data_IF_407035859851
#
_entry.id   IF_407035859851
#
_cell.length_a   1.000
_cell.length_b   1.000
_cell.length_c   1.000
_cell.angle_alpha   90.00
_cell.angle_beta   90.00
_cell.angle_gamma   90.00
#
_symmetry.space_group_name_H-M   'P 1'
#
loop_
_entity.id
_entity.type
_entity.pdbx_description
1 polymer ?
#
# COMPACT_ATOMS: atom_id res chain seq x y z
N UNK A 1 -32.11 -44.90 -77.47
CA UNK A 1 -31.18 -45.66 -76.72
C UNK A 1 -29.83 -44.85 -76.72
N UNK A 2 -29.24 -44.24 -75.87
CA UNK A 2 -29.01 -44.40 -74.39
C UNK A 2 -28.44 -43.26 -73.88
N UNK A 3 -28.71 -42.56 -72.68
CA UNK A 3 -29.08 -40.88 -72.34
C UNK A 3 -27.59 -40.85 -71.49
N UNK A 4 -26.26 -39.88 -71.88
CA UNK A 4 -25.83 -39.16 -71.20
C UNK A 4 -26.38 -38.70 -69.57
N UNK A 5 -25.94 -39.02 -68.78
CA UNK A 5 -26.09 -38.29 -67.51
C UNK A 5 -24.29 -37.88 -66.76
N UNK A 6 -24.38 -36.49 -66.09
CA UNK A 6 -22.94 -36.34 -65.73
C UNK A 6 -22.86 -36.45 -64.33
N UNK A 7 -21.65 -36.73 -63.94
CA UNK A 7 -21.32 -36.73 -62.61
C UNK A 7 -20.89 -35.29 -62.27
N UNK A 8 -22.11 -34.25 -60.97
CA UNK A 8 -21.82 -33.56 -60.90
C UNK A 8 -22.73 -33.31 -59.69
N UNK A 9 -22.07 -33.84 -58.48
CA UNK A 9 -22.93 -33.09 -57.00
C UNK A 9 -22.45 -33.27 -55.84
N UNK A 10 -21.36 -34.83 -55.85
CA UNK A 10 -21.16 -35.03 -54.22
C UNK A 10 -20.27 -34.01 -53.27
N UNK A 11 -19.48 -33.35 -54.10
CA UNK A 11 -18.43 -32.18 -53.53
C UNK A 11 -19.06 -31.64 -52.79
N UNK A 12 -20.15 -30.29 -52.74
CA UNK A 12 -20.34 -29.61 -52.17
C UNK A 12 -21.10 -29.65 -51.01
N UNK A 13 -22.00 -30.85 -50.38
CA UNK A 13 -22.80 -31.33 -49.56
C UNK A 13 -21.83 -31.53 -48.09
N UNK A 14 -20.42 -32.31 -48.54
CA UNK A 14 -19.57 -32.09 -47.18
C UNK A 14 -18.76 -30.64 -47.02
N UNK A 15 -18.26 -29.32 -48.18
CA UNK A 15 -18.11 -28.86 -47.54
C UNK A 15 -19.46 -28.06 -46.81
N UNK A 16 -20.56 -27.93 -47.06
CA UNK A 16 -21.37 -27.01 -46.27
C UNK A 16 -21.98 -27.51 -44.87
N UNK A 17 -21.62 -28.80 -44.96
CA UNK A 17 -21.63 -29.60 -43.47
C UNK A 17 -20.41 -29.39 -42.37
N UNK A 18 -19.21 -28.78 -42.91
CA UNK A 18 -18.25 -28.64 -42.19
C UNK A 18 -18.56 -26.79 -41.70
N UNK A 19 -18.46 -26.24 -42.79
CA UNK A 19 -18.65 -24.79 -42.62
C UNK A 19 -19.82 -24.63 -41.53
N UNK A 20 -20.83 -25.08 -41.36
CA UNK A 20 -21.89 -24.84 -39.85
C UNK A 20 -21.74 -26.01 -38.68
N UNK A 21 -20.69 -26.92 -38.99
CA UNK A 21 -20.39 -27.46 -37.68
C UNK A 21 -19.20 -26.43 -37.19
N UNK A 22 -18.61 -25.94 -38.21
CA UNK A 22 -16.92 -24.60 -37.81
C UNK A 22 -17.90 -23.81 -37.09
N UNK A 23 -18.68 -22.97 -37.93
CA UNK A 23 -19.72 -21.45 -37.40
C UNK A 23 -20.72 -21.56 -36.14
N UNK A 24 -20.92 -22.71 -35.61
CA UNK A 24 -21.08 -23.54 -34.40
C UNK A 24 -20.62 -24.07 -33.43
N UNK A 25 -19.39 -24.33 -33.59
CA UNK A 25 -18.29 -24.34 -32.01
C UNK A 25 -17.25 -22.78 -32.33
N UNK A 26 -17.88 -21.62 -32.74
CA UNK A 26 -17.95 -20.13 -32.25
C UNK A 26 -18.46 -19.47 -31.77
N UNK A 27 -19.69 -20.31 -31.81
CA UNK A 27 -20.85 -19.74 -30.97
C UNK A 27 -20.69 -20.39 -30.04
N UNK A 28 -20.37 -21.66 -29.07
CA UNK A 28 -20.28 -22.60 -28.27
C UNK A 28 -18.91 -21.90 -27.25
N UNK A 29 -18.38 -20.64 -27.87
CA UNK A 29 -17.30 -20.03 -26.41
C UNK A 29 -18.38 -18.98 -26.21
N UNK A 30 -19.50 -18.74 -25.76
CA UNK A 30 -20.06 -18.39 -25.09
C UNK A 30 -19.77 -18.48 -23.36
N UNK A 31 -18.18 -18.27 -23.55
CA UNK A 31 -17.52 -17.69 -21.96
C UNK A 31 -16.50 -16.79 -22.69
N UNK A 32 -16.06 -15.85 -23.73
CA UNK A 32 -15.62 -14.92 -24.22
C UNK A 32 -15.45 -13.57 -23.23
N UNK A 33 -14.79 -13.38 -23.13
CA UNK A 33 -14.93 -11.95 -22.59
C UNK A 33 -15.74 -11.11 -23.23
N UNK A 34 -16.77 -10.21 -22.67
CA UNK A 34 -17.87 -9.33 -23.24
C UNK A 34 -16.96 -7.92 -23.56
N UNK A 35 -15.68 -7.80 -23.18
CA UNK A 35 -15.12 -6.38 -22.53
C UNK A 35 -14.07 -6.50 -23.76
N UNK A 36 -14.09 -7.36 -24.79
CA UNK A 36 -12.76 -7.10 -25.50
C UNK A 36 -13.52 -6.12 -26.83
N UNK A 37 -12.16 -5.53 -26.81
CA UNK A 37 -12.07 -4.54 -27.96
C UNK A 37 -12.97 -3.28 -28.17
N UNK A 38 -13.37 -2.66 -26.94
CA UNK A 38 -14.42 -1.25 -26.32
C UNK A 38 -13.81 0.21 -27.79
N UNK A 39 -14.59 -0.13 -28.57
CA UNK A 39 -14.59 1.13 -29.80
C UNK A 39 -14.45 2.68 -29.32
N UNK A 40 -15.54 2.63 -28.06
CA UNK A 40 -15.68 4.26 -27.69
C UNK A 40 -16.22 3.94 -26.08
N UNK A 41 -15.75 5.17 -25.60
CA UNK A 41 -16.56 5.57 -24.08
C UNK A 41 -17.97 4.69 -23.98
N UNK A 42 -18.98 5.18 -25.10
CA UNK A 42 -20.48 5.13 -25.09
C UNK A 42 -20.05 3.22 -25.22
N UNK A 43 -19.58 2.60 -26.27
CA UNK A 43 -19.63 0.94 -26.93
C UNK A 43 -19.58 -0.05 -24.82
N UNK A 44 -18.57 1.24 -24.49
CA UNK A 44 -18.03 0.25 -23.04
C UNK A 44 -19.21 0.23 -22.19
N UNK A 45 -20.12 1.42 -22.00
CA UNK A 45 -20.75 1.98 -20.95
C UNK A 45 -22.03 1.14 -20.88
N UNK A 46 -22.09 0.70 -22.33
CA UNK A 46 -23.56 -0.34 -22.78
C UNK A 46 -23.24 -1.95 -22.33
N UNK A 47 -21.82 -1.96 -22.82
CA UNK A 47 -21.62 -3.62 -22.33
C UNK A 47 -21.57 -3.71 -21.16
N UNK A 48 -21.16 -2.27 -19.87
CA UNK A 48 -21.08 -2.19 -18.53
C UNK A 48 -22.38 -2.34 -18.28
N UNK A 49 -23.51 -1.52 -18.45
CA UNK A 49 -24.81 -1.91 -18.87
C UNK A 49 -25.18 -3.10 -18.27
N UNK A 50 -25.03 -4.07 -19.65
CA UNK A 50 -25.73 -5.23 -20.47
C UNK A 50 -24.98 -6.15 -19.36
N UNK A 51 -23.96 -6.23 -19.03
CA UNK A 51 -23.40 -7.07 -17.67
C UNK A 51 -23.71 -7.07 -16.28
N UNK A 52 -23.80 -5.59 -16.20
CA UNK A 52 -24.20 -5.57 -14.70
C UNK A 52 -26.19 -5.64 -14.54
N UNK A 53 -26.58 -5.42 -15.61
CA UNK A 53 -28.49 -5.63 -15.01
C UNK A 53 -28.91 -7.19 -15.16
N UNK A 54 -28.03 -8.37 -15.16
CA UNK A 54 -28.74 -9.58 -14.17
C UNK A 54 -28.68 -9.75 -12.96
N UNK A 55 -29.97 -9.28 -13.10
CA UNK A 55 -30.48 -9.05 -11.22
C UNK A 55 -30.69 -10.48 -10.48
N UNK A 56 -30.49 -11.28 -10.99
CA UNK A 56 -30.99 -12.36 -10.12
C UNK A 56 -29.66 -13.26 -9.64
N UNK A 57 -28.28 -12.74 -9.87
CA UNK A 57 -26.66 -13.64 -9.59
C UNK A 57 -25.57 -12.14 -9.46
N UNK A 58 -25.05 -12.87 -8.07
CA UNK A 58 -23.68 -11.90 -7.89
C UNK A 58 -22.70 -11.85 -9.04
N UNK A 59 -22.49 -11.25 -9.44
CA UNK A 59 -21.39 -10.79 -10.87
C UNK A 59 -20.23 -11.10 -10.65
N UNK A 60 -19.96 -12.24 -10.97
CA UNK A 60 -18.45 -13.11 -10.68
C UNK A 60 -16.99 -11.91 -11.03
N UNK A 61 -16.29 -12.19 -9.76
CA UNK A 61 -14.98 -11.38 -9.82
C UNK A 61 -14.37 -11.16 -11.24
N UNK A 62 -14.21 -12.28 -11.71
CA UNK A 62 -13.42 -12.29 -13.12
C UNK A 62 -14.01 -11.37 -13.76
N UNK A 63 -15.51 -11.00 -14.46
CA UNK A 63 -15.92 -10.11 -15.23
C UNK A 63 -15.94 -8.88 -14.17
N UNK A 64 -15.96 -8.26 -13.14
CA UNK A 64 -15.64 -7.34 -12.47
C UNK A 64 -13.95 -6.74 -13.08
N UNK A 65 -13.13 -7.53 -13.08
CA UNK A 65 -11.82 -7.66 -13.28
C UNK A 65 -11.95 -7.34 -14.86
N UNK A 66 -12.59 -7.78 -15.50
CA UNK A 66 -12.53 -7.76 -17.14
C UNK A 66 -12.76 -6.21 -17.67
N UNK A 67 -13.81 -5.82 -17.13
CA UNK A 67 -14.40 -4.65 -17.27
C UNK A 67 -13.50 -3.24 -16.67
N UNK A 68 -13.09 -3.75 -15.63
CA UNK A 68 -12.29 -2.46 -15.17
C UNK A 68 -11.05 -2.50 -15.86
N UNK A 69 -10.45 -3.55 -16.83
CA UNK A 69 -8.87 -3.82 -17.50
C UNK A 69 -9.75 -2.70 -18.63
N UNK A 70 -10.95 -3.11 -19.68
CA UNK A 70 -11.26 -2.27 -20.00
C UNK A 70 -11.31 -0.99 -20.35
N UNK A 71 -11.74 -0.57 -19.00
CA UNK A 71 -11.99 1.07 -18.75
C UNK A 71 -10.25 1.21 -18.63
N UNK A 72 -9.30 0.83 -17.87
CA UNK A 72 -7.64 1.09 -17.91
C UNK A 72 -7.34 1.08 -19.12
N UNK A 73 -7.15 0.08 -20.36
CA UNK A 73 -7.14 0.39 -21.66
C UNK A 73 -7.35 1.35 -22.57
N UNK A 74 -8.73 2.07 -22.24
CA UNK A 74 -9.42 2.89 -22.68
C UNK A 74 -8.90 4.43 -22.33
N UNK A 75 -8.70 4.29 -20.78
CA UNK A 75 -8.04 5.21 -20.23
C UNK A 75 -6.40 5.43 -20.48
N UNK A 76 -5.86 4.11 -20.65
CA UNK A 76 -4.40 4.35 -20.85
C UNK A 76 -4.02 5.23 -22.62
N UNK A 77 -5.24 4.65 -23.45
CA UNK A 77 -5.06 5.30 -25.01
C UNK A 77 -5.82 6.52 -25.03
N UNK A 78 -6.39 7.43 -23.99
CA UNK A 78 -6.55 8.90 -24.15
C UNK A 78 -5.28 9.40 -23.40
N UNK A 79 -5.07 8.84 -22.05
CA UNK A 79 -4.08 9.55 -21.21
C UNK A 79 -2.49 9.40 -22.26
N UNK A 80 -2.01 8.71 -23.39
CA UNK A 80 -0.81 8.68 -23.96
C UNK A 80 -1.06 9.79 -24.93
N UNK A 81 -2.42 10.24 -25.73
CA UNK A 81 -3.00 11.20 -26.45
C UNK A 81 -2.70 12.69 -26.70
N UNK A 82 -3.38 12.69 -25.00
CA UNK A 82 -3.15 14.11 -24.06
C UNK A 82 -3.09 14.42 -22.74
N UNK A 83 -1.80 14.47 -22.58
CA UNK A 83 -0.91 14.39 -21.63
C UNK A 83 -1.48 15.90 -20.34
N UNK A 84 -2.22 16.35 -21.47
CA UNK A 84 -1.88 18.04 -20.39
C UNK A 84 -3.43 18.54 -20.68
N UNK A 85 -4.81 17.70 -21.02
CA UNK A 85 -5.88 18.41 -20.52
C UNK A 85 -6.59 18.22 -19.62
N UNK A 86 -7.49 18.29 -18.81
CA UNK A 86 -8.49 17.48 -18.63
C UNK A 86 -9.77 16.87 -19.28
N UNK A 87 -9.37 16.02 -19.98
CA UNK A 87 -10.66 15.35 -21.24
C UNK A 87 -11.75 15.12 -20.37
N UNK A 88 -12.86 15.35 -21.21
CA UNK A 88 -14.15 15.44 -20.45
C UNK A 88 -14.10 13.13 -20.81
N UNK A 89 -13.58 12.26 -21.43
CA UNK A 89 -13.29 11.20 -21.57
C UNK A 89 -12.95 10.76 -20.89
N UNK A 90 -12.00 10.95 -19.57
CA UNK A 90 -11.29 10.68 -18.29
C UNK A 90 -12.26 10.90 -17.21
N UNK A 91 -13.22 11.66 -17.49
CA UNK A 91 -14.16 11.59 -15.97
C UNK A 91 -15.38 10.75 -16.55
N UNK A 92 -15.93 10.31 -17.84
CA UNK A 92 -16.93 9.32 -18.42
C UNK A 92 -16.48 8.33 -18.23
N UNK A 93 -14.78 7.86 -18.37
CA UNK A 93 -14.39 6.34 -17.89
C UNK A 93 -14.37 6.39 -16.17
N UNK A 94 -14.10 7.36 -15.49
CA UNK A 94 -14.11 7.53 -13.86
C UNK A 94 -15.50 7.09 -13.71
N UNK A 95 -16.20 7.51 -14.10
CA UNK A 95 -18.14 6.96 -13.89
C UNK A 95 -17.88 6.35 -14.02
N UNK A 96 -17.56 5.71 -15.32
CA UNK A 96 -17.89 4.08 -15.56
C UNK A 96 -17.15 3.42 -14.61
N UNK A 97 -16.31 3.54 -13.77
CA UNK A 97 -15.21 2.61 -12.76
C UNK A 97 -16.16 2.86 -11.90
N UNK A 98 -16.76 4.04 -11.72
CA UNK A 98 -17.65 3.97 -10.41
C UNK A 98 -19.23 3.48 -10.29
N UNK A 99 -19.78 3.41 -11.61
CA UNK A 99 -20.76 2.74 -11.55
C UNK A 99 -20.30 0.91 -11.26
N UNK A 100 -19.40 1.04 -12.08
CA UNK A 100 -19.04 -0.48 -12.27
C UNK A 100 -18.74 -1.25 -10.18
N UNK A 101 -17.84 -0.25 -9.52
CA UNK A 101 -17.54 -0.34 -8.00
C UNK A 101 -18.90 -0.54 -7.22
N UNK A 102 -19.60 0.05 -7.43
CA UNK A 102 -20.54 0.82 -6.60
C UNK A 102 -22.28 -0.29 -7.32
N UNK A 103 -22.10 -1.00 -8.04
CA UNK A 103 -23.23 -1.76 -8.45
C UNK A 103 -24.15 -2.88 -7.31
N UNK A 104 -24.76 -3.05 -6.73
CA UNK A 104 -25.47 -3.68 -5.95
C UNK A 104 -24.79 -4.95 -6.04
N UNK A 105 -24.71 -5.67 -7.31
CA UNK A 105 -24.39 -7.45 -8.11
C UNK A 105 -23.04 -7.72 -7.53
N UNK A 106 -22.34 -6.58 -7.11
CA UNK A 106 -20.73 -6.62 -7.14
C UNK A 106 -20.05 -6.81 -5.71
N UNK A 107 -19.77 -8.03 -5.51
CA UNK A 107 -19.21 -8.00 -4.04
C UNK A 107 -17.62 -7.37 -4.03
N UNK A 108 -17.52 -6.30 -3.61
CA UNK A 108 -16.50 -4.75 -3.31
C UNK A 108 -15.82 -5.46 -2.13
N UNK A 109 -14.89 -6.67 -1.93
CA UNK A 109 -13.97 -7.33 -0.94
C UNK A 109 -12.73 -6.83 -1.03
N UNK A 110 -11.96 -6.84 -0.08
CA UNK A 110 -10.50 -6.54 -0.12
C UNK A 110 -9.96 -7.47 -1.26
N UNK A 111 -9.88 -8.90 -1.36
CA UNK A 111 -9.26 -9.39 -3.07
C UNK A 111 -9.85 -8.93 -3.85
N UNK A 112 -10.50 -8.57 -4.15
CA UNK A 112 -11.38 -7.75 -5.41
C UNK A 112 -10.25 -6.07 -5.36
N UNK A 113 -10.57 -5.32 -4.49
CA UNK A 113 -9.80 -4.61 -4.18
C UNK A 113 -8.03 -4.94 -4.75
N UNK A 114 -7.72 -5.73 -3.97
CA UNK A 114 -6.11 -6.00 -3.84
C UNK A 114 -5.57 -6.31 -5.82
N UNK A 115 -7.07 -7.53 -6.48
CA UNK A 115 -6.98 -7.16 -7.40
C UNK A 115 -6.67 -6.54 -8.62
N UNK A 116 -7.72 -5.22 -8.14
CA UNK A 116 -7.62 -4.09 -8.83
C UNK A 116 -6.88 -2.94 -9.22
N UNK A 117 -6.29 -3.14 -7.84
CA UNK A 117 -4.34 -2.09 -7.25
C UNK A 117 -3.58 -3.17 -8.20
N UNK A 118 -3.19 -4.26 -8.70
CA UNK A 118 -2.25 -4.82 -9.50
C UNK A 118 -2.87 -4.17 -10.99
N UNK A 119 -4.08 -3.65 -11.46
CA UNK A 119 -4.11 -3.15 -12.94
C UNK A 119 -3.75 -2.07 -12.98
N UNK A 120 -2.97 -1.55 -11.35
CA UNK A 120 -2.42 0.08 -11.83
C UNK A 120 -2.77 0.94 -12.53
N UNK A 121 -3.99 1.56 -12.16
CA UNK A 121 -4.50 2.54 -12.31
C UNK A 121 -3.95 3.98 -12.16
N UNK A 122 -3.90 4.85 -13.09
CA UNK A 122 -3.75 6.51 -12.64
C UNK A 122 -3.85 6.78 -11.19
N UNK A 123 -3.32 7.55 -10.71
CA UNK A 123 -2.81 7.86 -9.36
C UNK A 123 -4.68 8.64 -8.59
N UNK A 124 -4.75 9.78 -9.29
CA UNK A 124 -5.92 10.21 -9.34
C UNK A 124 -7.33 9.01 -9.13
N UNK A 125 -7.48 8.28 -10.45
CA UNK A 125 -8.34 6.68 -10.26
C UNK A 125 -8.36 6.22 -8.98
N UNK A 126 -7.06 5.40 -9.08
CA UNK A 126 -6.80 5.04 -7.42
C UNK A 126 -7.31 5.37 -6.40
N UNK A 127 -6.99 6.88 -5.84
CA UNK A 127 -8.05 7.49 -4.63
C UNK A 127 -9.53 7.43 -4.70
N UNK A 128 -9.80 7.69 -5.84
CA UNK A 128 -11.30 7.39 -5.83
C UNK A 128 -11.95 5.68 -5.83
N UNK A 129 -11.13 4.74 -6.27
CA UNK A 129 -11.39 3.72 -5.94
C UNK A 129 -11.12 3.42 -4.40
N UNK A 130 -9.84 4.02 -3.74
CA UNK A 130 -10.13 3.85 -2.23
C UNK A 130 -11.41 4.37 -1.53
N UNK A 131 -11.60 5.75 -1.79
CA UNK A 131 -12.92 6.23 -1.52
C UNK A 131 -14.33 5.30 -1.45
N UNK A 132 -14.50 4.86 -2.96
CA UNK A 132 -15.53 3.68 -3.15
C UNK A 132 -15.83 2.74 -2.53
N UNK A 133 -14.34 1.97 -2.10
CA UNK A 133 -14.13 0.77 -1.09
C UNK A 133 -14.83 1.30 0.29
N UNK A 134 -14.22 2.67 0.77
CA UNK A 134 -14.88 2.59 2.29
C UNK A 134 -16.52 3.37 2.37
N UNK A 135 -16.96 3.64 1.29
CA UNK A 135 -18.39 4.17 0.80
C UNK A 135 -18.90 2.76 0.89
N UNK A 136 -18.62 1.82 0.76
CA UNK A 136 -19.17 0.47 0.23
C UNK A 136 -18.74 -0.54 1.89
N UNK A 137 -17.70 -0.69 2.21
CA UNK A 137 -17.26 -0.92 3.30
C UNK A 137 -16.77 -0.30 4.49
N UNK A 138 -17.49 0.60 5.20
CA UNK A 138 -17.38 1.93 6.39
C UNK A 138 -16.33 1.42 7.59
N UNK A 139 -16.48 0.34 7.83
CA UNK A 139 -15.51 -0.45 8.74
C UNK A 139 -14.25 -1.45 8.24
N UNK A 140 -14.34 -1.70 6.83
CA UNK A 140 -13.77 -2.34 6.81
C UNK A 140 -11.87 -1.51 7.19
N UNK A 141 -11.03 -2.46 6.99
CA UNK A 141 -9.63 -1.68 6.51
C UNK A 141 -8.70 -2.71 5.83
N UNK A 142 -8.09 -1.86 5.58
CA UNK A 142 -6.83 -1.94 3.86
C UNK A 142 -5.76 -2.64 4.80
N UNK A 143 -5.10 -4.36 4.21
CA UNK A 143 -4.01 -4.28 5.01
C UNK A 143 -2.97 -3.88 4.50
N UNK A 144 -1.41 -3.68 5.05
CA UNK A 144 -0.23 -2.78 4.17
C UNK A 144 0.32 -3.58 3.55
N UNK A 145 0.31 -4.75 3.25
CA UNK A 145 0.50 -5.71 1.83
C UNK A 145 -0.15 -5.21 0.65
N UNK A 146 -1.50 -4.67 0.55
CA UNK A 146 -2.11 -4.70 -0.46
C UNK A 146 -2.38 -2.87 -0.49
N UNK A 147 -1.90 -2.55 0.18
CA UNK A 147 -1.57 -0.87 0.05
C UNK A 147 -0.57 -0.11 -0.04
N UNK A 148 0.38 -1.35 -0.63
CA UNK A 148 1.57 -1.09 -0.74
C UNK A 148 1.98 -0.94 -2.30
N UNK A 149 1.00 -1.71 -2.86
CA UNK A 149 1.10 -2.06 -4.13
C UNK A 149 0.40 -0.35 -5.09
N UNK A 150 -0.32 0.01 -4.70
CA UNK A 150 -0.74 1.58 -5.12
C UNK A 150 0.51 2.96 -4.71
N UNK A 151 0.90 2.61 -3.38
CA UNK A 151 1.77 3.61 -2.59
C UNK A 151 3.10 3.15 -3.60
N UNK A 152 3.65 1.94 -4.08
CA UNK A 152 4.71 2.18 -4.89
C UNK A 152 4.79 2.54 -6.15
N UNK A 153 3.65 2.71 -6.79
CA UNK A 153 3.25 3.21 -8.38
C UNK A 153 3.49 4.75 -8.22
N UNK A 154 2.78 5.12 -6.97
CA UNK A 154 2.65 6.94 -6.54
C UNK A 154 4.39 7.01 -6.42
N UNK A 155 4.73 6.29 -5.66
CA UNK A 155 6.59 6.56 -5.47
C UNK A 155 7.27 6.40 -6.97
N UNK A 156 6.63 5.48 -7.36
CA UNK A 156 7.58 5.33 -8.76
C UNK A 156 7.38 6.56 -9.79
N UNK A 157 5.95 6.82 -9.88
CA UNK A 157 5.70 7.77 -10.77
C UNK A 157 6.40 9.44 -10.02
N UNK A 158 6.96 9.71 -8.94
CA UNK A 158 7.58 10.45 -8.24
C UNK A 158 6.10 11.60 -7.75
N UNK A 159 4.65 10.80 -7.69
CA UNK A 159 3.73 11.37 -7.05
C UNK A 159 3.50 11.60 -5.76
N UNK A 160 4.43 12.28 -4.99
CA UNK A 160 4.60 12.59 -3.40
C UNK A 160 3.06 12.75 -2.94
N UNK A 161 2.24 14.01 -3.87
CA UNK A 161 1.16 14.33 -3.12
C UNK A 161 -0.31 12.81 -3.07
N UNK A 162 0.15 12.43 -3.67
CA UNK A 162 -0.99 10.91 -4.11
C UNK A 162 -0.32 9.98 -3.22
N UNK A 163 1.00 10.00 -2.71
CA UNK A 163 1.45 8.93 -2.08
C UNK A 163 1.23 9.04 -0.78
N UNK A 164 1.03 10.03 0.02
CA UNK A 164 0.52 10.93 1.38
C UNK A 164 -1.05 10.30 1.19
N UNK A 165 -1.91 11.03 0.21
CA UNK A 165 -2.99 10.66 0.57
C UNK A 165 -3.68 8.69 0.21
N UNK A 166 -2.75 7.96 -0.25
CA UNK A 166 -2.82 6.70 0.03
C UNK A 166 -2.48 6.16 1.20
N UNK A 167 -1.82 7.30 1.62
CA UNK A 167 -0.89 6.41 2.73
C UNK A 167 -1.99 7.11 4.16
N UNK A 168 -2.64 7.92 4.18
CA UNK A 168 -3.58 8.68 5.04
C UNK A 168 -5.06 7.58 4.70
N UNK A 169 -5.67 7.40 3.70
CA UNK A 169 -6.99 6.20 3.18
C UNK A 169 -6.69 4.90 3.27
N UNK A 170 -5.06 4.34 3.89
CA UNK A 170 -4.60 2.93 4.39
C UNK A 170 -4.47 3.21 5.54
N UNK A 171 -2.82 2.84 6.08
CA UNK A 171 -1.93 2.13 7.41
C UNK A 171 -2.66 3.97 8.19
N UNK A 172 -3.00 4.87 7.55
CA UNK A 172 -3.21 6.09 8.49
C UNK A 172 -4.97 6.34 8.42
N UNK A 173 -5.44 5.37 7.88
CA UNK A 173 -6.97 5.66 8.42
C UNK A 173 -7.50 5.16 9.51
N UNK A 174 -8.50 5.53 10.29
CA UNK A 174 -9.00 5.29 11.60
C UNK A 174 -9.09 3.61 11.74
N UNK A 175 -9.94 3.25 10.70
CA UNK A 175 -10.52 1.81 10.77
C UNK A 175 -8.87 0.96 10.80
N UNK A 176 -7.94 1.06 10.50
CA UNK A 176 -6.54 0.31 10.50
C UNK A 176 -5.89 0.79 12.06
N UNK A 177 -6.42 1.86 12.22
CA UNK A 177 -5.44 2.08 13.76
C UNK A 177 -6.45 1.13 14.93
N UNK A 178 -7.66 1.49 14.58
CA UNK A 178 -8.03 0.37 15.42
C UNK A 178 -8.15 -0.78 15.27
N UNK A 179 -8.25 -1.48 13.76
CA UNK A 179 -7.82 -2.56 13.94
C UNK A 179 -6.17 -3.33 15.07
N UNK A 180 -5.19 -2.09 14.64
CA UNK A 180 -3.86 -2.40 15.04
C UNK A 180 -4.04 -2.18 16.85
N UNK A 181 -4.87 -1.52 17.39
CA UNK A 181 -5.36 -1.16 18.47
C UNK A 181 -5.71 -2.18 19.77
N UNK A 182 -6.85 -3.31 18.57
CA UNK A 182 -7.76 -4.05 18.98
C UNK A 182 -6.79 -5.77 18.80
N UNK A 183 -5.64 -5.99 17.98
CA UNK A 183 -4.54 -6.69 17.82
C UNK A 183 -3.45 -6.32 19.37
N UNK A 184 -3.40 -5.16 19.84
CA UNK A 184 -2.25 -4.94 20.69
C UNK A 184 -3.30 -5.32 22.30
N UNK A 185 -4.48 -5.16 22.14
CA UNK A 185 -5.23 -5.09 23.48
C UNK A 185 -5.49 -6.78 23.51
N UNK A 186 -6.08 -7.43 22.52
CA UNK A 186 -5.92 -8.60 22.02
C UNK A 186 -4.66 -9.62 22.92
N UNK A 187 -3.21 -9.24 22.24
CA UNK A 187 -2.18 -9.72 22.49
C UNK A 187 -1.58 -9.39 23.68
N UNK A 188 -1.82 -8.39 24.71
CA UNK A 188 -2.03 -8.45 25.97
C UNK A 188 -2.70 -8.81 26.99
N UNK A 189 -4.21 -9.08 26.25
CA UNK A 189 -4.91 -10.06 26.81
C UNK A 189 -4.31 -11.20 27.19
N UNK A 190 -4.09 -12.15 26.26
CA UNK A 190 -3.45 -13.11 25.83
C UNK A 190 -2.27 -13.55 26.87
N UNK A 191 -1.53 -12.43 26.78
CA UNK A 191 -0.37 -12.56 27.76
C UNK A 191 -0.64 -12.70 29.19
N UNK A 192 -1.53 -11.83 29.97
CA UNK A 192 -2.27 -11.77 30.95
C UNK A 192 -2.79 -13.14 31.74
N UNK A 193 -4.03 -13.59 30.25
CA UNK A 193 -4.37 -14.54 30.50
C UNK A 193 -3.47 -15.59 30.88
N UNK A 194 -2.49 -15.75 30.09
CA UNK A 194 -1.47 -17.08 30.39
C UNK A 194 -0.54 -16.77 31.47
N UNK A 195 -0.45 -16.04 32.00
CA UNK A 195 0.54 -15.79 32.96
C UNK A 195 -0.61 -16.04 34.18
N UNK A 196 -1.56 -15.56 34.45
CA UNK A 196 -3.00 -16.24 34.96
C UNK A 196 -3.01 -17.76 35.41
N UNK A 197 -3.21 -18.05 34.21
CA UNK A 197 -3.67 -19.42 33.89
C UNK A 197 -2.45 -20.03 34.38
N UNK A 198 -1.03 -20.07 34.52
CA UNK A 198 -0.06 -20.92 34.68
C UNK A 198 0.16 -20.92 36.10
N UNK A 199 0.22 -19.58 36.15
CA UNK A 199 0.02 -19.38 37.93
C UNK A 199 -0.89 -20.21 38.53
N UNK A 200 -2.47 -20.46 37.93
CA UNK A 200 -3.39 -20.99 39.19
C UNK A 200 -2.82 -22.59 38.49
N UNK A 201 -2.86 -23.24 37.50
CA UNK A 201 -2.31 -24.39 37.46
C UNK A 201 -1.36 -24.82 38.02
N UNK A 202 -0.53 -24.05 38.44
CA UNK A 202 0.97 -24.56 38.30
C UNK A 202 0.76 -24.52 40.70
N UNK A 203 0.22 -23.66 41.35
CA UNK A 203 -0.32 -23.76 42.43
C UNK A 203 -1.52 -24.31 43.07
N UNK A 204 -2.64 -24.44 42.45
CA UNK A 204 -4.16 -25.00 42.74
C UNK A 204 -3.85 -25.87 42.01
N UNK A 205 -3.99 -25.99 40.64
CA UNK A 205 -4.01 -27.60 39.84
C UNK A 205 -3.37 -28.77 40.43
N UNK A 206 -1.93 -28.21 40.20
CA UNK A 206 -0.89 -29.22 40.72
C UNK A 206 -1.10 -29.71 41.88
N UNK A 207 -1.42 -28.98 43.01
CA UNK A 207 -1.79 -30.13 44.37
C UNK A 207 -3.13 -30.40 44.76
N UNK A 208 -3.98 -29.76 43.52
CA UNK A 208 -5.35 -30.64 43.70
C UNK A 208 -5.37 -32.15 42.69
N UNK A 209 -4.93 -32.72 41.71
CA UNK A 209 -4.33 -33.48 40.84
C UNK A 209 -3.60 -34.57 42.27
N UNK A 210 -2.63 -34.09 42.61
CA UNK A 210 -1.97 -34.68 43.85
C UNK A 210 -2.53 -35.36 45.25
N UNK A 211 -3.50 -34.05 45.18
CA UNK A 211 -4.51 -34.56 46.27
C UNK A 211 -5.60 -35.66 45.76
N UNK A 212 -6.06 -35.39 44.15
CA UNK A 212 -7.02 -37.24 44.10
C UNK A 212 -5.98 -38.04 43.66
N UNK A 213 -4.85 -38.23 43.96
CA UNK A 213 -4.60 -39.57 43.97
C UNK A 213 -3.77 -39.83 42.64
N UNK A 214 -3.97 -38.98 41.46
CA UNK A 214 -3.36 -39.33 40.43
C UNK A 214 -2.10 -38.60 39.80
N UNK A 215 -1.68 -38.18 40.66
CA UNK A 215 -0.14 -37.81 40.32
C UNK A 215 0.54 -38.48 41.93
N UNK A 216 2.17 -38.34 41.60
CA UNK A 216 2.76 -39.10 43.12
C UNK A 216 2.91 -37.88 43.15
N UNK A 217 3.14 -37.76 44.69
CA UNK A 217 3.69 -36.61 45.31
C UNK A 217 5.27 -35.57 45.08
N UNK A 218 6.14 -36.44 44.40
CA UNK A 218 7.34 -36.32 43.65
C UNK A 218 6.94 -35.04 42.58
N UNK A 219 5.75 -35.14 41.83
CA UNK A 219 5.52 -33.96 41.07
C UNK A 219 4.81 -32.81 41.46
N UNK A 220 4.86 -32.55 42.55
CA UNK A 220 5.15 -30.96 43.19
C UNK A 220 6.35 -30.61 42.41
N UNK A 221 7.40 -31.07 42.90
CA UNK A 221 8.76 -30.60 42.63
C UNK A 221 9.15 -30.11 41.03
N UNK A 222 8.65 -31.62 40.49
CA UNK A 222 8.88 -31.11 38.52
C UNK A 222 7.59 -29.91 38.03
N UNK A 223 6.71 -30.18 38.68
CA UNK A 223 5.76 -28.93 38.67
C UNK A 223 6.11 -27.12 38.51
N UNK A 224 6.99 -27.48 39.80
CA UNK A 224 7.61 -25.96 40.02
C UNK A 224 8.66 -26.14 39.62
N UNK A 225 9.29 -26.74 38.58
CA UNK A 225 10.42 -26.38 37.60
C UNK A 225 9.82 -26.24 36.48
N UNK A 226 9.07 -26.97 36.26
CA UNK A 226 7.78 -26.49 34.87
C UNK A 226 7.68 -25.47 34.95
N UNK A 227 6.93 -24.85 35.82
CA UNK A 227 6.44 -23.95 35.92
C UNK A 227 7.31 -22.54 35.91
N UNK A 228 8.60 -22.32 36.79
CA UNK A 228 10.06 -21.61 36.49
C UNK A 228 10.46 -21.83 35.06
N UNK A 229 10.59 -23.11 34.02
CA UNK A 229 10.88 -22.70 32.88
C UNK A 229 9.89 -22.21 31.85
N UNK A 230 8.35 -22.59 32.31
CA UNK A 230 7.41 -21.73 31.81
C UNK A 230 7.13 -20.22 31.16
N UNK A 231 7.48 -19.80 33.08
CA UNK A 231 7.87 -18.06 33.28
C UNK A 231 8.88 -17.94 32.61
N UNK A 232 10.20 -18.66 32.30
CA UNK A 232 11.08 -17.92 31.99
C UNK A 232 10.79 -18.09 30.62
N UNK A 233 10.62 -18.82 30.01
CA UNK A 233 10.26 -19.02 28.28
C UNK A 233 8.94 -17.85 28.22
N UNK A 234 7.90 -17.44 29.22
CA UNK A 234 7.02 -16.03 28.71
C UNK A 234 7.52 -14.94 28.83
N UNK A 235 8.45 -15.01 29.91
CA UNK A 235 9.46 -13.57 30.18
C UNK A 235 10.52 -13.35 29.46
N UNK A 236 11.11 -14.22 28.56
CA UNK A 236 11.75 -14.14 27.27
C UNK A 236 10.87 -14.05 26.06
N UNK A 237 9.45 -14.79 25.78
CA UNK A 237 8.96 -14.35 24.87
C UNK A 237 8.84 -12.45 24.57
N UNK A 238 7.72 -11.95 25.94
CA UNK A 238 7.75 -10.77 26.30
C UNK A 238 9.05 -9.94 25.85
N UNK A 239 10.37 -10.04 26.36
CA UNK A 239 11.24 -9.76 25.82
C UNK A 239 11.14 -9.31 24.25
N UNK A 240 11.52 -10.75 23.51
CA UNK A 240 11.06 -10.93 21.99
C UNK A 240 9.85 -10.20 21.41
N UNK A 241 8.96 -10.43 22.35
CA UNK A 241 8.16 -9.28 21.59
C UNK A 241 8.58 -7.68 21.30
N UNK A 242 8.90 -7.16 22.84
CA UNK A 242 9.33 -5.95 23.17
C UNK A 242 10.80 -5.59 22.30
N UNK A 243 11.45 -6.62 21.90
CA UNK A 243 12.56 -6.37 20.86
C UNK A 243 11.74 -6.33 19.52
N UNK A 244 10.97 -6.85 18.99
CA UNK A 244 10.29 -7.19 17.92
C UNK A 244 9.16 -5.65 17.61
N UNK A 245 8.62 -5.19 18.55
CA UNK A 245 8.24 -4.19 18.83
C UNK A 245 9.68 -2.99 18.39
N UNK A 246 10.81 -2.62 19.24
CA UNK A 246 11.90 -1.79 18.94
C UNK A 246 12.56 -2.20 17.65
N UNK A 247 12.91 -2.75 17.29
CA UNK A 247 13.20 -3.00 15.40
C UNK A 247 11.71 -2.80 14.44
N UNK A 248 10.41 -2.83 14.73
CA UNK A 248 9.32 -2.38 14.54
C UNK A 248 9.68 -0.81 14.22
N UNK A 249 9.82 -0.19 15.16
CA UNK A 249 10.23 1.27 15.87
C UNK A 249 11.47 1.75 14.87
N UNK A 250 12.66 1.39 14.99
CA UNK A 250 13.97 1.13 14.02
C UNK A 250 13.42 1.34 12.65
N UNK A 251 12.68 0.33 12.17
CA UNK A 251 12.31 0.52 10.83
C UNK A 251 11.23 0.99 10.52
N UNK A 252 10.45 1.77 11.19
CA UNK A 252 9.46 2.43 10.61
C UNK A 252 10.33 3.96 10.19
N UNK A 253 11.28 4.68 10.94
CA UNK A 253 11.12 5.97 11.01
C UNK A 253 12.28 5.83 10.04
N UNK A 254 13.24 5.15 9.77
CA UNK A 254 14.23 5.27 9.19
C UNK A 254 15.17 6.45 9.54
N UNK A 255 15.89 6.73 8.17
CA UNK A 255 17.06 7.90 8.77
C UNK A 255 16.13 9.26 8.66
N UNK A 256 15.38 9.32 8.15
CA UNK A 256 14.53 10.62 7.57
C UNK A 256 13.43 11.27 8.83
N UNK A 257 12.99 10.35 9.43
CA UNK A 257 11.81 10.66 10.27
C UNK A 257 11.54 10.19 11.97
N UNK A 258 11.28 10.82 12.54
CA UNK A 258 11.19 10.28 13.95
C UNK A 258 9.62 10.69 14.71
N UNK A 259 9.36 10.01 15.82
CA UNK A 259 8.50 10.03 16.93
C UNK A 259 8.76 11.60 17.13
N UNK A 260 7.49 12.57 17.44
CA UNK A 260 8.11 13.65 18.11
C UNK A 260 7.86 13.44 20.06
N UNK A 261 8.88 14.37 20.65
CA UNK A 261 9.51 13.59 21.88
C UNK A 261 8.84 13.94 22.73
N UNK A 262 7.95 12.72 23.69
CA UNK A 262 6.70 12.53 24.37
C UNK A 262 5.76 12.22 23.74
N UNK A 263 6.07 11.31 22.54
CA UNK A 263 5.08 10.66 22.12
C UNK A 263 4.57 9.33 22.32
N UNK A 264 3.96 8.33 23.00
CA UNK A 264 3.40 7.50 23.92
C UNK A 264 4.03 6.38 22.85
N UNK A 265 4.27 5.05 23.40
CA UNK A 265 4.64 4.27 22.44
C UNK A 265 3.26 3.20 21.98
N UNK A 266 2.19 3.37 22.79
CA UNK A 266 1.17 2.76 22.00
C UNK A 266 0.51 3.12 20.69
N UNK A 267 1.01 4.75 20.58
CA UNK A 267 0.86 5.59 19.37
C UNK A 267 1.73 4.86 18.71
N UNK A 268 2.90 4.94 18.99
CA UNK A 268 4.44 4.48 17.87
C UNK A 268 3.96 2.93 17.20
N UNK A 269 3.52 2.47 18.24
CA UNK A 269 2.78 0.72 17.31
C UNK A 269 1.66 1.03 16.66
N UNK A 270 0.62 1.75 16.72
CA UNK A 270 -0.68 1.97 16.09
C UNK A 270 0.04 2.26 14.54
N UNK A 271 0.78 3.56 14.54
CA UNK A 271 0.89 3.92 13.58
C UNK A 271 2.29 3.85 13.05
N UNK A 272 3.07 2.94 13.43
CA UNK A 272 4.56 2.13 12.67
C UNK A 272 4.49 1.85 11.28
N UNK A 273 3.16 1.70 10.83
CA UNK A 273 3.33 1.36 9.35
C UNK A 273 3.19 2.22 8.46
N UNK A 274 2.19 3.78 8.82
CA UNK A 274 2.16 5.09 8.39
C UNK A 274 3.69 5.54 8.46
N UNK A 275 4.22 5.56 9.43
CA UNK A 275 5.29 6.14 9.70
C UNK A 275 6.62 5.53 8.76
N UNK A 276 6.27 4.11 8.46
CA UNK A 276 7.22 3.36 7.58
C UNK A 276 6.90 4.08 6.06
N UNK A 277 5.41 4.05 5.72
CA UNK A 277 5.42 5.12 4.38
C UNK A 277 5.49 6.46 4.24
N UNK A 278 5.36 7.02 5.35
CA UNK A 278 6.11 8.49 5.15
C UNK A 278 7.29 9.02 5.41
N UNK A 279 8.43 7.77 5.68
CA UNK A 279 9.87 7.97 6.09
C UNK A 279 9.86 7.33 4.35
N UNK A 280 9.45 6.52 3.59
CA UNK A 280 9.65 6.29 2.49
C UNK A 280 9.75 7.55 1.04
N UNK A 281 8.37 8.15 1.41
CA UNK A 281 7.95 9.68 0.94
C UNK A 281 9.20 10.40 1.17
N UNK A 282 9.40 10.86 2.16
CA UNK A 282 10.71 11.70 2.46
C UNK A 282 11.85 11.13 1.86
N UNK A 283 12.14 9.70 1.61
CA UNK A 283 13.31 9.43 1.13
C UNK A 283 13.65 9.37 -0.51
N UNK A 284 11.88 9.18 -1.30
CA UNK A 284 11.86 9.86 -2.34
C UNK A 284 12.05 10.66 -2.95
N UNK A 285 11.36 12.10 -1.72
CA UNK A 285 11.72 13.22 -1.91
C UNK A 285 13.13 13.67 -2.14
N UNK A 286 13.96 13.50 -1.13
CA UNK A 286 15.43 13.45 -0.89
C UNK A 286 15.84 13.48 -2.62
N UNK A 287 15.10 12.27 -2.71
CA UNK A 287 15.99 11.53 -3.85
C UNK A 287 16.16 12.16 -4.90
N UNK A 288 14.75 13.32 -5.36
CA UNK A 288 14.28 13.62 -6.30
C UNK A 288 14.30 15.45 -6.62
N UNK A 289 14.19 15.71 -4.70
CA UNK A 289 14.33 17.39 -5.13
C UNK A 289 15.73 17.64 -3.98
N UNK A 290 16.68 16.75 -3.61
CA UNK A 290 17.48 16.92 -2.60
C UNK A 290 17.36 17.50 -1.34
N UNK A 291 16.29 17.29 -0.85
CA UNK A 291 15.45 17.11 0.62
C UNK A 291 15.04 18.01 1.20
N UNK A 292 14.87 18.20 3.01
CA UNK A 292 13.98 18.77 3.04
C UNK A 292 14.07 20.33 2.94
N UNK A 293 15.01 21.02 2.61
CA UNK A 293 15.30 22.32 2.50
C UNK A 293 14.50 22.78 1.30
N UNK A 294 14.55 21.98 -0.11
CA UNK A 294 13.72 22.24 -1.13
C UNK A 294 12.12 21.81 -1.22
N UNK A 295 11.79 21.22 -0.28
CA UNK A 295 10.21 20.53 0.02
C UNK A 295 10.15 21.12 1.21
N UNK A 296 9.79 22.24 1.96
CA UNK A 296 9.17 22.63 2.51
C UNK A 296 7.71 22.17 2.98
N UNK A 297 7.14 21.80 1.67
CA UNK A 297 5.68 22.20 1.67
C UNK A 297 5.33 20.31 2.46
N UNK A 298 6.08 19.68 2.52
CA UNK A 298 6.68 17.87 2.06
C UNK A 298 6.89 17.78 3.68
N UNK A 299 7.40 19.01 4.27
CA UNK A 299 7.95 18.45 5.65
C UNK A 299 6.89 19.08 6.39
N UNK A 300 6.15 20.31 6.01
CA UNK A 300 5.21 21.22 6.82
C UNK A 300 3.83 20.28 6.81
N UNK A 301 3.72 19.09 6.06
CA UNK A 301 2.56 18.57 5.86
C UNK A 301 2.77 17.38 6.85
N UNK A 302 3.77 16.55 6.59
CA UNK A 302 4.23 15.11 7.36
C UNK A 302 4.72 15.44 9.16
N UNK A 303 5.55 16.70 9.45
CA UNK A 303 5.60 17.48 10.52
C UNK A 303 4.77 17.68 10.98
N UNK A 304 3.85 18.35 10.54
CA UNK A 304 2.78 19.48 11.45
C UNK A 304 2.74 19.53 12.73
N UNK A 305 2.97 20.30 14.14
CA UNK A 305 2.98 20.53 15.01
C UNK A 305 1.64 20.53 15.06
N UNK A 306 0.31 21.03 16.66
CA UNK A 306 -0.43 20.93 17.04
C UNK A 306 0.01 22.40 17.92
N UNK A 307 -0.93 23.12 17.14
CA UNK A 307 -0.52 24.56 17.83
C UNK A 307 -1.28 24.82 19.05
N UNK A 308 -1.53 24.05 20.06
CA UNK A 308 -2.54 23.80 21.08
C UNK A 308 -1.21 23.35 22.14
N UNK A 309 -0.12 22.98 21.78
CA UNK A 309 0.83 22.93 22.37
C UNK A 309 1.45 23.51 23.67
N UNK A 310 1.92 24.74 23.22
CA UNK A 310 2.21 26.06 23.76
C UNK A 310 1.55 26.12 25.15
N UNK A 311 0.29 25.31 25.34
CA UNK A 311 -0.77 25.91 26.73
C UNK A 311 -0.56 24.27 27.55
N UNK A 312 0.65 23.21 27.18
CA UNK A 312 1.19 22.47 28.63
C UNK A 312 0.16 20.95 28.50
N UNK A 313 -0.61 21.11 27.31
CA UNK A 313 -1.92 19.71 27.03
C UNK A 313 -0.36 18.60 26.19
N UNK A 314 -0.81 17.60 26.88
CA UNK A 314 -0.18 16.05 25.82
C UNK A 314 0.07 16.07 24.41
N UNK A 315 0.62 15.98 23.80
CA UNK A 315 0.92 15.94 22.64
C UNK A 315 -0.61 14.36 22.49
N UNK A 316 -1.16 15.05 21.12
CA UNK A 316 -2.36 14.59 20.15
C UNK A 316 -2.53 14.25 18.99
N UNK A 317 -2.19 13.13 18.59
CA UNK A 317 -2.63 13.04 17.06
C UNK A 317 -3.76 13.47 16.78
N UNK A 318 -3.72 13.98 15.61
CA UNK A 318 -5.58 14.78 15.87
C UNK A 318 -5.48 15.21 14.41
N UNK A 319 -6.47 16.14 13.83
CA UNK A 319 -6.55 17.45 12.91
C UNK A 319 -6.56 19.10 13.63
N UNK A 320 -5.93 19.57 12.84
CA UNK A 320 -5.79 20.65 13.58
C UNK A 320 -6.95 21.45 13.26
N UNK A 321 -7.67 23.08 14.23
CA UNK A 321 -8.59 23.64 13.50
C UNK A 321 -9.31 23.44 12.06
N UNK A 322 -8.18 23.49 11.21
CA UNK A 322 -8.38 23.74 9.56
C UNK A 322 -8.25 22.47 8.61
N UNK A 323 -8.30 21.77 9.37
CA UNK A 323 -8.73 19.98 9.36
C UNK A 323 -7.45 19.06 8.79
N UNK A 324 -5.86 19.61 8.96
CA UNK A 324 -5.25 19.33 8.37
C UNK A 324 -4.62 18.04 9.71
N UNK A 325 -3.84 17.30 9.03
CA UNK A 325 -3.84 16.10 9.60
C UNK A 325 -2.25 16.17 10.64
N UNK A 326 -2.21 16.21 11.82
CA UNK A 326 -1.14 16.00 12.89
C UNK A 326 -0.80 14.31 12.82
N UNK A 327 0.59 14.54 12.53
CA UNK A 327 0.97 12.53 12.53
C UNK A 327 2.02 12.79 13.57
N UNK A 328 2.46 13.65 14.24
CA UNK A 328 3.67 13.30 15.59
C UNK A 328 4.71 13.26 14.63
N UNK A 329 5.19 13.30 13.77
CA UNK A 329 6.21 13.36 12.93
C UNK A 329 7.23 14.59 13.36
N UNK A 330 8.53 14.66 13.36
CA UNK A 330 9.86 15.16 13.26
C UNK A 330 10.53 14.63 12.22
N UNK A 331 11.39 15.69 11.65
CA UNK A 331 12.69 15.49 11.17
C UNK A 331 13.78 14.58 11.84
N UNK A 332 14.29 13.82 11.39
CA UNK A 332 15.25 13.14 11.78
C UNK A 332 16.62 13.89 11.61
N UNK A 333 17.52 14.28 12.53
CA UNK A 333 18.59 14.99 12.14
C UNK A 333 19.14 13.86 11.33
N UNK A 334 19.91 14.51 9.96
CA UNK A 334 20.94 13.93 9.35
C UNK A 334 22.01 13.14 9.60
N UNK A 335 22.08 11.89 9.46
CA UNK A 335 23.07 10.98 9.95
C UNK A 335 24.50 11.70 9.30
N UNK A 336 24.59 11.73 8.19
CA UNK A 336 25.44 12.51 7.29
C UNK A 336 25.83 13.86 7.35
N UNK A 337 24.92 14.69 7.85
CA UNK A 337 24.84 16.10 8.18
C UNK A 337 26.00 15.78 9.54
N UNK A 338 25.87 14.77 10.47
CA UNK A 338 26.52 14.83 11.81
C UNK A 338 28.03 13.90 11.32
N UNK A 339 27.65 13.40 10.47
CA UNK A 339 28.94 12.66 10.22
C UNK A 339 30.14 13.71 8.98
N UNK A 340 29.52 14.38 8.54
CA UNK A 340 30.16 15.75 7.82
C UNK A 340 30.39 16.63 8.87
N UNK A 341 29.63 17.19 9.90
CA UNK A 341 30.00 18.10 10.82
C UNK A 341 31.11 17.04 11.64
N UNK A 342 31.20 15.93 12.01
CA UNK A 342 31.81 15.11 12.44
C UNK A 342 33.55 15.27 11.73
N UNK A 343 33.32 15.12 10.30
CA UNK A 343 34.64 14.82 9.38
C UNK A 343 35.00 16.09 9.41
N UNK A 344 34.47 17.63 9.70
CA UNK A 344 34.57 18.92 9.55
C UNK A 344 35.72 19.06 10.78
N UNK A 345 34.46 18.65 11.87
CA UNK A 345 35.63 18.81 13.35
C UNK A 345 36.68 17.72 13.71
N UNK A 346 37.26 16.35 12.84
CA UNK A 346 38.22 15.87 13.06
C UNK A 346 39.17 16.05 12.15
N UNK A 347 38.98 17.21 11.01
CA UNK A 347 40.01 17.28 10.02
C UNK A 347 40.03 16.44 9.14
N UNK A 348 38.83 15.55 8.84
CA UNK A 348 38.94 14.14 7.93
C UNK A 348 39.91 12.59 8.24
N UNK A 349 40.37 12.62 9.53
CA UNK A 349 41.00 11.98 9.75
C UNK A 349 40.06 10.53 9.99
N UNK A 350 40.46 9.36 9.59
CA UNK A 350 39.79 8.12 9.64
C UNK A 350 38.30 7.98 8.47
N UNK A 351 38.42 9.39 7.87
CA UNK A 351 36.59 8.89 6.38
C UNK A 351 37.90 8.06 5.18
N UNK A 352 37.28 7.10 5.10
CA UNK A 352 38.10 6.44 3.33
C UNK A 352 36.32 7.18 2.70
N UNK A 353 36.85 7.82 0.85
CA UNK A 353 36.00 8.10 0.02
C UNK A 353 36.12 6.68 -0.36
N UNK A 354 34.83 6.13 -0.62
CA UNK A 354 34.17 4.90 -1.02
C UNK A 354 32.82 5.74 -2.69
N UNK A 355 33.46 4.87 -3.73
CA UNK A 355 33.04 6.11 -4.86
C UNK A 355 31.12 5.28 -4.64
N UNK A 356 30.30 6.16 -5.12
CA UNK A 356 29.19 5.55 -4.64
C UNK A 356 28.36 4.52 -5.72
N UNK A 357 28.69 3.43 -5.81
CA UNK A 357 28.55 2.41 -6.60
C UNK A 357 26.86 2.55 -7.04
N UNK A 358 26.36 2.85 -8.24
CA UNK A 358 25.46 3.01 -9.43
C UNK A 358 24.56 1.82 -9.08
N UNK A 359 23.50 1.87 -8.61
CA UNK A 359 22.06 0.99 -8.56
C UNK A 359 21.45 0.55 -9.91
N UNK A 360 21.80 -0.50 -10.20
CA UNK A 360 21.07 -0.41 -11.96
C UNK A 360 19.62 -0.26 -11.98
N UNK A 361 18.81 -0.39 -10.73
CA UNK A 361 17.63 -0.28 -10.38
C UNK A 361 17.03 1.61 -10.17
N UNK A 362 18.00 2.49 -9.75
CA UNK A 362 18.30 3.77 -10.00
C UNK A 362 18.44 4.48 -11.12
N UNK A 363 19.27 3.92 -12.42
CA UNK A 363 19.39 4.17 -13.41
C UNK A 363 17.96 4.19 -14.81
N UNK A 364 17.58 2.98 -14.24
CA UNK A 364 16.15 2.53 -14.95
C UNK A 364 15.02 3.05 -13.85
N UNK A 365 15.11 3.74 -13.12
CA UNK A 365 14.02 4.72 -12.15
C UNK A 365 14.27 6.25 -13.19
N UNK A 366 15.29 6.69 -13.06
CA UNK A 366 15.74 7.91 -13.28
C UNK A 366 15.60 7.92 -14.79
N UNK A 367 15.69 6.68 -16.19
CA UNK A 367 15.09 6.79 -17.34
C UNK A 367 13.24 6.87 -17.42
N UNK A 368 13.22 5.94 -16.43
CA UNK A 368 11.67 6.83 -16.71
C UNK A 368 10.77 7.68 -15.94
N UNK A 369 11.57 8.58 -15.10
CA UNK A 369 11.12 9.90 -14.87
C UNK A 369 11.76 10.81 -16.03
N UNK A 370 12.71 10.51 -16.52
CA UNK A 370 12.73 11.48 -18.06
C UNK A 370 11.51 11.23 -19.26
N UNK A 371 11.08 10.17 -19.33
CA UNK A 371 9.74 9.78 -20.47
C UNK A 371 8.52 10.74 -19.39
N UNK A 372 8.42 10.66 -18.33
CA UNK A 372 7.41 11.61 -17.68
C UNK A 372 7.00 13.24 -17.80
N UNK A 373 8.41 14.11 -18.37
CA UNK A 373 8.60 14.93 -17.97
C UNK A 373 8.08 15.56 -17.05
N UNK A 374 9.49 15.49 -16.09
CA UNK A 374 9.22 15.77 -14.60
C UNK A 374 8.70 17.89 -14.74
N UNK A 375 7.61 18.55 -14.02
CA UNK A 375 7.41 19.91 -14.06
C UNK A 375 8.42 20.48 -12.65
N UNK A 376 8.87 19.18 -11.57
CA UNK A 376 9.52 19.33 -10.93
C UNK A 376 10.96 19.57 -10.35
N UNK A 377 11.90 19.26 -11.57
CA UNK A 377 13.25 18.98 -11.91
C UNK A 377 13.53 20.40 -12.86
N UNK A 378 12.53 21.07 -13.58
CA UNK A 378 12.90 22.17 -14.60
C UNK A 378 12.94 23.54 -13.55
N UNK A 379 12.51 23.59 -11.94
CA UNK A 379 12.91 24.57 -10.81
C UNK A 379 14.23 23.90 -10.06
N UNK A 380 15.09 23.51 -10.27
CA UNK A 380 16.26 22.95 -9.85
C UNK A 380 17.27 23.12 -11.21
N UNK A 381 17.11 24.67 -11.40
CA UNK A 381 18.59 25.67 -12.34
C UNK A 381 19.43 25.55 -11.31
N UNK A 382 20.16 25.15 -10.97
CA UNK A 382 21.82 25.26 -11.36
C UNK A 382 22.39 26.37 -10.35
N UNK A 383 21.62 26.75 -9.19
CA UNK A 383 21.82 27.63 -8.05
C UNK A 383 22.56 27.59 -6.59
N UNK A 384 22.56 26.00 -6.52
CA UNK A 384 22.70 25.48 -5.38
C UNK A 384 24.63 24.97 -5.68
N UNK A 385 25.62 25.43 -6.26
CA UNK A 385 26.68 24.93 -6.84
C UNK A 385 27.94 26.39 -6.73
N UNK A 386 27.22 27.42 -6.28
CA UNK A 386 28.01 28.70 -6.45
C UNK A 386 28.80 29.10 -5.39
N UNK A 387 29.00 28.32 -4.30
CA UNK A 387 30.43 28.06 -3.37
C UNK A 387 31.11 27.07 -4.36
N UNK A 388 30.99 25.92 -4.84
CA UNK A 388 31.89 25.42 -5.63
C UNK A 388 32.71 26.09 -7.26
N UNK A 389 31.76 26.74 -7.49
CA UNK A 389 31.76 28.00 -8.27
C UNK A 389 32.70 29.02 -7.99
N UNK A 390 32.76 29.59 -7.07
CA UNK A 390 33.57 30.42 -6.40
C UNK A 390 34.73 30.01 -6.10
N UNK A 391 35.08 29.03 -5.53
CA UNK A 391 36.73 27.91 -5.43
C UNK A 391 37.36 27.91 -6.68
N UNK A 392 36.86 27.67 -7.99
CA UNK A 392 37.40 27.50 -8.95
C UNK A 392 37.85 28.70 -9.48
N UNK A 393 37.20 30.06 -9.23
CA UNK A 393 37.67 31.21 -9.99
C UNK A 393 38.31 32.24 -9.43
N UNK A 394 38.83 31.50 -7.81
CA UNK A 394 40.25 31.95 -6.87
C UNK A 394 41.90 31.17 -7.13
N UNK A 395 41.67 30.65 -8.42
CA UNK A 395 43.15 30.38 -9.04
C UNK A 395 43.05 31.22 -10.19
#
# INVERSE_FOLDING_TARGET
>A
MFRLLPLVSLGYLRAARNIHSGARRLQNTQSANPFLYPSSVLDLAQKIGASLAARDSPVPKERVLDALRACKRLQDQVTEHDKLRRDPAQQQIQQQIDVVLLSDNVEFDAALLKQVFLLKFPQATTIKILLRFYERNPDAYIAKNDALIPFRDSLFNADLHSAIRITDMTTGHPNYIKHKSAVLRLGTLKLAASAIGITLFSKLGVQHVIDMGWLLPTWHHLASLNAMFLTYFLNSSFFVTVVKFGRQLNSAGGDFLTWQKGTFYTHWYRHADEMAMCTKIMEADVKLNGGPGNSAWLVEELCRKNDRLDEGANLKAGFTRDGQKIRLLEPRDSIEDLKLQAYWMSGGDGFEWVEPDQDPAELLWRQHLSKLHAPAVAGADTKNLGWAEDLIEEK
#
